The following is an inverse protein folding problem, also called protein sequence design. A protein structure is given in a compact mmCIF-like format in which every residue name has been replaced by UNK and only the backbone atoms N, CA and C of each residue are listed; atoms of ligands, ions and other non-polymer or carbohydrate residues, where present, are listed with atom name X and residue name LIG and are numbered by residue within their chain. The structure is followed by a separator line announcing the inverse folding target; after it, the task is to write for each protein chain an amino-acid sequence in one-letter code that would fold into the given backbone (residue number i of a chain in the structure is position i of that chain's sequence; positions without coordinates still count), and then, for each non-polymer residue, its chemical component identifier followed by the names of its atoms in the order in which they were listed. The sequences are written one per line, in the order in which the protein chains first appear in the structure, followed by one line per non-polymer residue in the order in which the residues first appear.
data_IF_506644149855
#
_entry.id   IF_506644149855
#
_cell.length_a   1.000
_cell.length_b   1.000
_cell.length_c   1.000
_cell.angle_alpha   90.00
_cell.angle_beta   90.00
_cell.angle_gamma   90.00
#
_symmetry.space_group_name_H-M   'P 1'
#
loop_
_entity.id
_entity.type
_entity.pdbx_description
1 polymer ?
#
# COMPACT_ATOMS: atom_id res chain seq x y z
N UNK A 1 -7.88 -9.07 15.28
CA UNK A 1 -9.44 -8.91 14.41
C UNK A 1 -9.15 -8.61 13.41
N UNK A 2 -10.01 -8.65 12.04
CA UNK A 2 -9.73 -7.80 10.92
C UNK A 2 -11.30 -7.24 10.13
N UNK A 3 -11.26 -5.87 10.35
CA UNK A 3 -12.33 -5.11 9.91
C UNK A 3 -12.41 -5.56 8.25
N UNK A 4 -11.43 -5.40 7.41
CA UNK A 4 -11.60 -5.32 5.78
C UNK A 4 -10.26 -6.48 5.25
N UNK A 5 -10.85 -7.22 4.83
CA UNK A 5 -9.90 -8.08 3.89
C UNK A 5 -9.04 -7.31 2.84
N UNK A 6 -7.80 -7.63 2.24
CA UNK A 6 -7.30 -7.37 1.41
C UNK A 6 -7.76 -7.36 -0.02
N UNK A 7 -8.27 -6.24 -0.56
CA UNK A 7 -9.20 -6.10 -1.58
C UNK A 7 -8.84 -4.81 -2.31
N UNK A 8 -8.90 -5.06 -3.74
CA UNK A 8 -8.77 -3.07 -4.73
C UNK A 8 -9.90 -2.45 -4.84
N UNK A 9 -11.36 -3.17 -4.15
CA UNK A 9 -12.80 -2.52 -4.05
C UNK A 9 -12.54 -1.11 -3.13
N UNK A 10 -12.14 -0.26 -3.32
CA UNK A 10 -12.43 0.95 -2.82
C UNK A 10 -14.01 1.32 -2.27
N UNK A 11 -14.79 1.21 -2.94
CA UNK A 11 -16.49 1.23 -2.35
C UNK A 11 -16.61 0.62 -0.82
N UNK A 12 -16.10 -0.82 -1.32
CA UNK A 12 -16.16 -1.70 0.12
C UNK A 12 -15.40 -1.37 1.48
N UNK A 13 -14.23 -1.03 1.42
CA UNK A 13 -13.85 0.17 2.30
C UNK A 13 -14.24 0.74 2.86
N UNK A 14 -14.61 1.89 1.65
CA UNK A 14 -15.29 3.19 2.10
C UNK A 14 -16.84 2.75 3.17
N UNK A 15 -17.68 1.92 2.71
CA UNK A 15 -18.51 1.34 3.46
C UNK A 15 -18.40 0.71 4.46
N UNK A 16 -17.14 -0.10 4.74
CA UNK A 16 -16.96 -0.75 5.88
C UNK A 16 -16.26 0.71 7.07
N UNK A 17 -15.58 1.38 6.26
CA UNK A 17 -15.21 2.54 7.24
C UNK A 17 -16.61 3.56 7.95
N UNK A 18 -17.07 3.62 6.86
CA UNK A 18 -18.15 4.06 7.73
C UNK A 18 -19.02 3.90 8.63
N UNK A 19 -18.99 2.79 8.82
CA UNK A 19 -19.42 1.45 9.83
C UNK A 19 -18.59 1.57 11.18
N UNK A 20 -17.54 2.02 11.32
CA UNK A 20 -16.36 2.31 12.64
C UNK A 20 -17.14 2.95 13.45
N UNK A 21 -17.31 2.39 14.38
CA UNK A 21 -17.72 3.46 15.98
C UNK A 21 -16.54 2.68 17.15
N UNK A 22 -16.45 3.86 17.78
CA UNK A 22 -15.82 4.19 19.34
C UNK A 22 -16.36 2.72 19.88
N UNK A 23 -15.71 1.99 20.99
CA UNK A 23 -16.22 0.82 21.82
C UNK A 23 -16.35 -0.01 20.96
N UNK A 24 -16.24 -0.66 19.89
CA UNK A 24 -16.61 -1.99 19.27
C UNK A 24 -14.84 -2.63 19.52
N UNK A 25 -14.45 -2.30 20.02
CA UNK A 25 -13.27 -3.11 20.75
C UNK A 25 -13.22 -2.58 22.38
N UNK A 26 -12.22 -3.87 22.85
CA UNK A 26 -12.20 -3.06 24.55
C UNK A 26 -11.00 -2.20 24.38
N UNK A 27 -11.24 -1.03 25.43
CA UNK A 27 -10.73 0.02 25.69
C UNK A 27 -8.88 -0.53 25.85
N UNK A 28 -8.20 0.50 24.86
CA UNK A 28 -6.99 -0.07 25.08
C UNK A 28 -5.84 -0.15 23.81
N UNK A 29 -4.71 0.09 23.67
CA UNK A 29 -3.79 0.02 22.43
C UNK A 29 -3.07 -0.97 22.04
N UNK A 30 -3.11 -1.78 21.63
CA UNK A 30 -2.51 -3.05 21.20
C UNK A 30 -1.52 -3.38 20.22
N UNK A 31 -0.80 -2.45 19.48
CA UNK A 31 0.31 -2.26 18.62
C UNK A 31 0.55 -3.35 17.90
N UNK A 32 1.30 -4.12 18.55
CA UNK A 32 2.02 -5.37 18.42
C UNK A 32 0.63 -6.16 17.75
N UNK A 33 0.06 -6.43 18.58
CA UNK A 33 -1.16 -7.39 17.90
C UNK A 33 -1.75 -7.00 17.05
N UNK A 34 -1.34 -5.60 16.68
CA UNK A 34 -2.65 -4.81 14.97
C UNK A 34 -1.81 -5.11 14.20
N UNK A 35 -0.05 -5.19 14.46
CA UNK A 35 1.04 -4.84 13.78
C UNK A 35 0.95 -7.29 13.20
N UNK A 36 1.11 -7.71 14.18
CA UNK A 36 1.19 -8.93 13.75
C UNK A 36 -0.04 -9.12 12.65
N UNK A 37 -0.92 -9.18 13.27
CA UNK A 37 -2.12 -9.56 12.00
C UNK A 37 -2.12 -8.78 11.03
N UNK A 38 -1.73 -7.62 10.69
CA UNK A 38 -2.02 -6.83 9.50
C UNK A 38 -0.30 -7.68 8.29
N UNK A 39 0.46 -8.08 9.07
CA UNK A 39 1.73 -8.58 8.40
C UNK A 39 1.06 -10.11 8.24
N UNK A 40 0.50 -10.70 9.10
CA UNK A 40 0.18 -11.96 8.52
C UNK A 40 -1.29 -12.22 7.62
N UNK A 41 -1.36 -11.16 7.16
CA UNK A 41 -2.61 -10.92 5.85
C UNK A 41 -2.32 -10.34 4.60
N UNK A 42 -0.31 -9.92 4.54
CA UNK A 42 -0.04 -9.09 3.67
C UNK A 42 1.05 -10.43 3.29
N UNK A 43 1.82 -11.06 4.30
CA UNK A 43 2.64 -12.16 4.10
C UNK A 43 2.70 -12.72 2.88
N UNK A 44 1.32 -13.57 2.74
CA UNK A 44 1.20 -14.70 1.87
C UNK A 44 0.96 -13.74 0.07
N UNK A 45 1.07 -12.67 -0.01
CA UNK A 45 0.66 -11.78 -0.94
C UNK A 45 1.77 -11.98 -2.40
N UNK A 46 1.42 -12.44 -3.01
CA UNK A 46 2.37 -12.27 -4.40
C UNK A 46 2.57 -11.23 -5.10
N UNK A 47 2.40 -9.57 -4.45
CA UNK A 47 3.14 -8.41 -4.87
C UNK A 47 4.60 -7.94 -4.46
N UNK A 48 4.87 -7.67 -5.29
CA UNK A 48 6.33 -7.49 -5.34
C UNK A 48 6.98 -6.42 -4.03
N UNK A 49 5.92 -5.47 -3.33
CA UNK A 49 6.14 -4.53 -2.59
C UNK A 49 4.90 -5.49 -1.91
N UNK A 50 5.07 -5.06 -0.37
CA UNK A 50 4.44 -5.82 0.42
C UNK A 50 4.26 -4.26 1.84
N UNK A 51 3.63 -3.64 1.91
CA UNK A 51 3.40 -2.30 2.53
C UNK A 51 2.67 -2.33 3.61
N UNK A 52 2.61 -2.03 5.08
CA UNK A 52 1.88 -1.70 6.44
C UNK A 52 1.80 -0.18 6.51
N UNK A 53 0.78 0.57 7.07
CA UNK A 53 1.09 1.60 7.07
C UNK A 53 -0.08 1.59 8.86
N UNK A 54 0.77 1.86 9.83
CA UNK A 54 0.68 1.72 11.30
C UNK A 54 0.28 3.27 11.51
N UNK A 55 -1.06 3.47 11.82
CA UNK A 55 -1.81 4.75 12.41
C UNK A 55 -2.05 4.15 14.17
N UNK A 56 -1.47 5.63 14.65
CA UNK A 56 -1.61 5.37 15.96
C UNK A 56 -1.32 7.02 16.85
N UNK A 57 -2.12 7.26 17.86
CA UNK A 57 -2.07 8.51 18.84
C UNK A 57 -2.34 8.26 20.25
N UNK A 58 -1.57 6.98 20.08
CA UNK A 58 -1.22 6.81 21.63
C UNK A 58 -0.18 5.39 21.48
N UNK A 59 0.19 5.49 23.39
CA UNK A 59 1.40 4.07 23.57
C UNK A 59 0.89 2.77 23.30
N UNK A 60 1.07 1.78 22.95
CA UNK A 60 1.14 0.06 23.53
C UNK A 60 0.96 0.09 25.07
N UNK A 61 -0.46 -0.15 25.44
CA UNK A 61 -0.79 -0.25 26.40
C UNK A 61 -1.25 -1.62 27.18
N UNK A 62 -1.69 -2.73 25.95
CA UNK A 62 -2.14 -3.84 26.34
C UNK A 62 -1.60 -4.78 25.12
N UNK A 63 -2.10 -5.89 24.77
CA UNK A 63 -1.81 -7.15 24.59
C UNK A 63 -0.66 -8.15 24.02
N UNK A 64 -0.79 -9.22 23.46
CA UNK A 64 0.11 -10.30 23.53
C UNK A 64 1.60 -10.22 23.05
N UNK A 65 1.78 -9.61 22.10
CA UNK A 65 3.49 -9.37 21.34
C UNK A 65 3.34 -7.91 21.25
N UNK A 66 4.68 -7.40 21.91
CA UNK A 66 5.48 -6.21 21.86
C UNK A 66 5.87 -6.02 20.22
N UNK A 67 5.62 -4.15 20.39
CA UNK A 67 5.52 -3.63 18.94
C UNK A 67 7.18 -4.26 18.29
N UNK A 68 8.13 -4.03 19.08
CA UNK A 68 9.19 -4.22 18.62
C UNK A 68 9.26 -6.11 17.89
N UNK A 69 8.53 -6.90 18.90
CA UNK A 69 8.76 -8.02 17.80
C UNK A 69 7.82 -8.02 17.12
N UNK A 70 6.88 -7.67 16.81
CA UNK A 70 5.48 -7.59 15.47
C UNK A 70 7.00 -6.60 14.64
N UNK A 71 7.56 -5.96 14.53
CA UNK A 71 8.42 -5.55 13.42
C UNK A 71 9.60 -6.28 13.37
N UNK A 72 10.12 -6.92 14.31
CA UNK A 72 10.77 -8.36 13.58
C UNK A 72 10.24 -9.38 12.91
N UNK A 73 9.21 -9.48 13.13
CA UNK A 73 8.37 -10.66 12.21
C UNK A 73 7.93 -10.16 11.30
N UNK A 74 7.29 -8.72 11.22
CA UNK A 74 7.24 -8.04 9.18
C UNK A 74 8.89 -7.97 8.44
N UNK A 75 9.79 -7.44 9.57
CA UNK A 75 11.77 -7.43 8.44
C UNK A 75 11.09 -8.75 8.09
N UNK A 76 11.28 -9.44 8.85
CA UNK A 76 11.79 -11.41 8.17
C UNK A 76 11.01 -11.64 7.26
N UNK A 77 9.73 -11.52 7.51
CA UNK A 77 8.43 -11.48 5.70
C UNK A 77 8.51 -10.74 4.64
N UNK A 78 9.95 -9.68 5.04
CA UNK A 78 9.84 -8.31 3.75
C UNK A 78 9.33 -7.52 3.59
N UNK A 79 8.12 -7.66 5.09
CA UNK A 79 6.72 -6.17 4.69
C UNK A 79 7.68 -4.79 5.38
N UNK A 80 7.31 -3.69 4.30
CA UNK A 80 7.96 -2.69 5.21
C UNK A 80 7.01 -2.09 5.68
N UNK A 81 7.07 -1.72 6.89
CA UNK A 81 6.28 -0.74 8.12
C UNK A 81 6.48 0.38 7.80
N UNK A 82 5.12 1.76 7.80
CA UNK A 82 5.18 3.05 7.68
C UNK A 82 4.10 3.05 9.03
N UNK A 83 5.23 3.91 10.15
CA UNK A 83 4.37 4.55 11.24
C UNK A 83 4.28 5.71 11.18
N UNK A 84 2.62 6.09 11.73
CA UNK A 84 2.11 7.66 11.76
C UNK A 84 1.95 7.99 12.82
N UNK A 85 2.19 8.95 13.74
CA UNK A 85 1.77 9.81 15.00
C UNK A 85 0.87 10.30 14.74
N UNK A 86 -0.28 10.51 15.07
CA UNK A 86 -1.32 11.41 15.35
C UNK A 86 -1.59 12.32 16.43
N UNK A 87 -1.92 13.27 16.21
CA UNK A 87 -2.31 13.69 17.31
C UNK A 87 -0.87 15.32 18.07
N UNK A 88 -1.65 15.75 19.20
CA UNK A 88 -0.61 16.69 19.63
C UNK A 88 0.21 16.24 20.83
N UNK A 89 0.94 16.15 21.03
CA UNK A 89 1.72 15.77 22.45
C UNK A 89 1.37 17.16 23.48
N UNK A 90 0.65 16.86 24.86
CA UNK A 90 0.11 17.65 25.63
C UNK A 90 -0.75 16.99 26.61
N UNK A 91 -1.59 18.30 26.80
CA UNK A 91 -2.57 17.53 27.71
C UNK A 91 -4.49 17.61 26.76
N UNK A 92 -4.88 16.79 26.60
CA UNK A 92 -6.18 16.61 26.59
C UNK A 92 -7.38 16.51 27.29
N UNK A 93 -8.45 16.43 26.72
CA UNK A 93 -9.33 16.48 27.66
C UNK A 93 -10.21 14.97 27.56
N UNK A 94 -10.04 14.06 28.16
CA UNK A 94 -10.27 12.67 28.19
C UNK A 94 -10.99 12.14 29.68
N UNK A 95 -12.27 11.10 29.16
CA UNK A 95 -12.45 10.67 30.70
C UNK A 95 -11.59 9.73 31.90
N UNK A 96 -11.57 10.62 32.99
CA UNK A 96 -10.21 10.21 34.11
C UNK A 96 -11.67 9.12 34.67
N UNK A 97 -12.49 8.66 35.19
CA UNK A 97 -13.61 8.96 35.78
C UNK A 97 -15.18 8.52 35.81
N UNK A 98 -16.20 7.51 36.14
CA UNK A 98 -17.04 7.64 35.95
C UNK A 98 -17.83 7.67 37.14
N UNK A 99 -18.77 8.67 37.25
CA UNK A 99 -19.66 9.35 38.42
C UNK A 99 -20.73 8.04 38.69
N UNK A 100 -20.84 7.77 39.81
CA UNK A 100 -22.29 6.86 40.51
C UNK A 100 -23.82 6.82 38.90
N UNK A 101 -23.51 7.80 38.79
CA UNK A 101 -25.03 8.19 37.88
C UNK A 101 -24.44 7.93 36.81
N UNK A 102 -23.37 7.47 35.95
CA UNK A 102 -22.89 7.18 34.67
C UNK A 102 -22.01 8.25 33.82
N UNK A 103 -22.21 9.56 34.47
CA UNK A 103 -21.44 10.61 34.09
C UNK A 103 -19.97 10.26 33.53
N UNK A 104 -19.52 10.54 32.56
CA UNK A 104 -18.21 10.63 32.59
C UNK A 104 -17.71 11.96 33.18
N UNK A 105 -16.37 11.83 34.08
CA UNK A 105 -15.48 13.21 34.77
C UNK A 105 -14.22 13.08 33.65
N UNK A 106 -14.50 14.43 32.83
CA UNK A 106 -13.45 14.61 32.15
C UNK A 106 -12.33 15.34 33.05
N UNK A 107 -11.09 14.85 32.86
CA UNK A 107 -9.76 15.71 33.15
C UNK A 107 -8.71 15.98 32.37
N UNK A 108 -7.61 16.62 32.37
CA UNK A 108 -6.78 16.70 31.23
C UNK A 108 -5.54 15.98 31.35
N UNK A 109 -5.37 14.65 30.61
CA UNK A 109 -4.37 13.49 30.63
C UNK A 109 -3.49 14.23 29.29
N UNK A 110 -2.39 13.60 30.21
CA UNK A 110 -1.22 13.70 29.24
C UNK A 110 -1.21 12.60 27.95
N UNK A 111 -1.36 13.16 26.97
CA UNK A 111 -1.66 12.13 25.93
C UNK A 111 0.20 12.42 24.85
N UNK A 112 0.52 10.82 25.62
CA UNK A 112 2.41 10.70 25.04
C UNK A 112 1.95 9.83 23.81
N UNK A 113 2.52 10.15 22.77
CA UNK A 113 3.07 9.47 21.76
C UNK A 113 4.38 9.00 21.62
N UNK A 114 4.34 7.46 21.96
CA UNK A 114 5.92 6.31 22.19
C UNK A 114 6.50 6.82 20.45
N UNK A 115 7.11 8.00 19.72
CA UNK A 115 7.59 8.68 18.95
C UNK A 115 8.68 7.85 18.77
N UNK A 116 9.17 7.37 19.92
CA UNK A 116 10.95 6.12 19.82
C UNK A 116 10.55 4.80 19.53
N UNK A 117 9.56 4.27 19.72
CA UNK A 117 8.87 2.83 19.55
C UNK A 117 8.27 2.71 17.91
N UNK A 118 7.84 4.30 17.66
CA UNK A 118 7.02 4.31 16.01
C UNK A 118 8.14 3.91 15.28
N UNK A 119 8.97 4.70 15.39
CA UNK A 119 10.27 5.04 14.69
C UNK A 119 11.36 3.96 14.70
N UNK A 120 11.55 2.72 15.62
CA UNK A 120 12.40 2.27 15.81
C UNK A 120 11.34 0.79 14.64
N UNK A 121 10.18 0.59 14.84
CA UNK A 121 9.68 0.01 14.10
C UNK A 121 9.57 0.47 12.86
N UNK A 122 9.46 1.18 12.52
CA UNK A 122 9.67 2.43 10.68
C UNK A 122 11.04 1.70 10.17
N UNK A 123 12.11 2.06 11.28
CA UNK A 123 13.51 2.01 10.69
C UNK A 123 13.95 0.00 11.01
N UNK A 124 13.84 -0.92 11.87
CA UNK A 124 13.55 -2.39 11.83
C UNK A 124 13.17 -3.07 10.06
N UNK A 125 12.02 -2.40 9.64
CA UNK A 125 11.15 -2.71 8.46
C UNK A 125 11.70 -2.40 7.05
N UNK A 126 12.61 -0.97 7.35
CA UNK A 126 12.76 -0.33 6.10
C UNK A 126 11.80 1.00 5.62
N UNK A 127 10.71 1.44 6.34
CA UNK A 127 10.25 2.21 5.76
C UNK A 127 10.19 3.46 6.83
N UNK A 128 9.72 4.32 6.99
CA UNK A 128 9.32 6.03 7.67
C UNK A 128 8.58 6.02 8.77
N UNK A 129 8.98 6.86 10.02
CA UNK A 129 8.07 7.66 10.77
C UNK A 129 7.53 8.65 10.19
N UNK A 130 6.11 9.09 10.14
CA UNK A 130 5.50 10.44 10.10
C UNK A 130 4.49 10.93 11.25
N UNK A 131 4.92 12.17 11.69
CA UNK A 131 4.19 12.84 12.81
C UNK A 131 2.82 13.61 11.61
N UNK A 132 1.82 13.30 12.27
CA UNK A 132 0.55 14.27 12.22
C UNK A 132 -0.15 14.92 12.64
N UNK A 133 -0.16 16.21 12.96
CA UNK A 133 -0.62 17.43 13.64
C UNK A 133 -2.54 17.36 13.22
N UNK A 134 -2.81 17.38 11.71
CA UNK A 134 -3.57 17.92 11.32
C UNK A 134 -3.97 16.88 9.84
N UNK A 135 -4.67 16.94 9.77
CA UNK A 135 -5.47 16.38 8.56
C UNK A 135 -4.66 16.55 6.80
N UNK A 136 -4.19 18.10 6.86
CA UNK A 136 -3.38 18.09 5.79
C UNK A 136 -2.17 17.44 5.58
N UNK A 137 -1.71 17.64 6.63
CA UNK A 137 -0.12 16.83 7.13
C UNK A 137 -0.42 15.52 6.71
N UNK A 138 -1.63 14.54 7.03
CA UNK A 138 -1.89 13.37 7.09
C UNK A 138 -1.84 12.93 5.51
N UNK A 139 -2.77 13.79 4.88
CA UNK A 139 -2.71 13.56 3.54
C UNK A 139 -1.48 13.44 2.72
N UNK A 140 -0.34 14.47 3.02
CA UNK A 140 1.01 14.41 2.43
C UNK A 140 1.85 13.61 3.12
N UNK A 141 1.92 12.76 4.12
CA UNK A 141 2.23 11.87 4.33
C UNK A 141 1.51 10.46 3.51
N UNK A 142 0.62 10.36 3.17
CA UNK A 142 0.18 9.46 2.43
C UNK A 142 0.26 9.67 1.24
N UNK A 143 0.74 10.59 0.39
CA UNK A 143 1.38 10.93 -0.84
C UNK A 143 3.01 10.72 -0.44
N UNK A 144 3.35 11.04 0.48
CA UNK A 144 4.98 10.96 0.22
C UNK A 144 4.78 8.93 0.09
N UNK A 145 4.15 8.18 0.81
CA UNK A 145 4.01 7.01 1.08
C UNK A 145 3.76 6.40 -0.18
N UNK A 146 3.21 6.85 -0.84
CA UNK A 146 2.86 6.74 -2.27
C UNK A 146 4.14 6.92 -3.93
N UNK A 147 4.87 7.94 -3.17
CA UNK A 147 5.92 8.30 -4.12
C UNK A 147 6.83 7.45 -3.92
N UNK A 148 6.84 6.99 -2.70
CA UNK A 148 7.74 5.82 -2.04
C UNK A 148 7.80 4.77 -2.76
N UNK A 149 6.29 4.08 -2.57
CA UNK A 149 5.82 3.11 -2.81
C UNK A 149 5.85 2.74 -4.24
N UNK A 150 5.38 3.94 -5.43
CA UNK A 150 5.34 3.37 -6.64
C UNK A 150 6.93 3.18 -7.65
N UNK A 151 6.51 1.56 -7.88
CA UNK A 151 7.49 1.09 -8.45
C UNK A 151 7.61 1.99 -9.69
N UNK A 152 8.94 2.34 -10.27
CA UNK A 152 9.05 2.76 -11.61
C UNK A 152 8.51 1.51 -12.38
N UNK A 153 7.78 2.07 -13.27
CA UNK A 153 7.30 0.97 -13.91
C UNK A 153 7.78 1.59 -15.30
N UNK A 154 9.23 0.84 -15.71
CA UNK A 154 9.95 0.89 -16.64
C UNK A 154 8.82 0.06 -17.44
N UNK A 155 7.58 0.36 -18.32
CA UNK A 155 6.93 -0.19 -19.29
C UNK A 155 8.26 -0.30 -20.49
N UNK A 156 8.43 -1.32 -20.12
CA UNK A 156 9.35 -2.16 -21.62
C UNK A 156 8.03 -2.05 -22.52
N UNK A 157 7.26 -1.28 -23.11
CA UNK A 157 6.50 -1.46 -24.10
C UNK A 157 7.20 -2.21 -25.35
N UNK A 158 7.41 -3.99 -25.13
CA UNK A 158 6.96 -4.18 -26.33
C UNK A 158 5.59 -4.20 -26.95
N UNK A 159 6.15 -3.36 -27.64
CA UNK A 159 5.84 -2.96 -28.98
C UNK A 159 5.70 -4.12 -29.84
N UNK A 160 4.68 -5.07 -29.44
CA UNK A 160 5.02 -5.90 -30.52
C UNK A 160 3.96 -5.58 -31.67
N UNK A 161 4.63 -4.94 -32.40
CA UNK A 161 4.12 -4.70 -33.66
C UNK A 161 4.36 -5.86 -34.10
N UNK A 162 2.95 -6.56 -35.11
CA UNK A 162 3.02 -7.40 -35.57
C UNK A 162 3.56 -7.23 -37.12
N UNK A 163 4.54 -7.76 -37.50
CA UNK A 163 5.07 -6.86 -38.78
C UNK A 163 4.15 -7.82 -39.66
N UNK A 164 3.25 -6.96 -40.15
CA UNK A 164 2.18 -7.53 -41.04
C UNK A 164 3.04 -7.10 -42.63
N UNK A 165 3.76 -6.59 -42.32
CA UNK A 165 4.11 -6.26 -43.96
C UNK A 165 4.85 -7.42 -44.76
N UNK A 166 5.60 -8.08 -44.12
CA UNK A 166 6.01 -9.38 -44.82
C UNK A 166 4.90 -10.51 -45.55
N UNK A 167 4.07 -10.81 -45.63
CA UNK A 167 2.77 -11.00 -46.78
C UNK A 167 2.74 -10.12 -48.00
N UNK A 168 2.64 -9.08 -47.36
CA UNK A 168 2.80 -7.83 -48.38
C UNK A 168 3.99 -7.86 -49.34
N UNK A 169 5.06 -8.11 -48.66
CA UNK A 169 5.96 -7.79 -49.51
C UNK A 169 6.59 -9.10 -50.26
N UNK A 170 6.07 -10.23 -50.21
CA UNK A 170 6.33 -11.39 -50.93
C UNK A 170 5.24 -11.13 -51.50
N UNK A 171 3.88 -10.84 -52.22
CA UNK A 171 3.48 -10.60 -52.75
C UNK A 171 3.61 -9.62 -53.50
N UNK A 172 4.31 -8.44 -53.20
CA UNK A 172 4.66 -7.54 -54.50
C UNK A 172 6.15 -7.99 -54.79
N UNK A 173 6.84 -8.97 -54.18
CA UNK A 173 8.02 -9.71 -55.19
C UNK A 173 7.06 -11.11 -56.39
N UNK A 174 6.57 -11.61 -55.51
CA UNK A 174 6.43 -12.25 -56.96
C UNK A 174 5.35 -11.88 -57.74
N UNK A 175 4.53 -11.06 -57.90
CA UNK A 175 4.29 -10.07 -58.79
C UNK A 175 5.34 -9.40 -60.04
N UNK A 176 6.53 -8.62 -59.48
CA UNK A 176 7.40 -8.34 -60.41
C UNK A 176 8.13 -9.57 -60.83
N UNK A 177 7.88 -10.72 -59.95
CA UNK A 177 8.85 -11.75 -60.95
C UNK A 177 7.97 -12.51 -62.39
N UNK A 178 6.65 -12.42 -61.30
CA UNK A 178 5.72 -12.97 -62.81
C UNK A 178 5.94 -11.72 -64.13
N UNK A 179 5.63 -10.42 -63.91
CA UNK A 179 5.93 -9.56 -64.83
C UNK A 179 7.42 -9.93 -65.69
N UNK A 180 8.59 -10.23 -64.94
CA UNK A 180 10.08 -10.45 -65.70
C UNK A 180 9.74 -11.75 -66.32
N UNK A 181 9.46 -12.55 -65.78
CA UNK A 181 8.64 -13.76 -66.82
C UNK A 181 7.87 -13.63 -67.61
N UNK A 182 7.01 -13.23 -67.52
CA UNK A 182 5.97 -12.65 -68.67
C UNK A 182 6.71 -11.90 -69.53
N UNK A 183 7.83 -10.74 -69.57
CA UNK A 183 8.09 -10.18 -70.37
C UNK A 183 9.34 -10.70 -71.44
N UNK A 184 9.91 -11.84 -70.17
CA UNK A 184 11.66 -12.80 -71.19
C UNK A 184 10.99 -13.66 -71.78
N UNK A 185 9.64 -14.27 -71.28
CA UNK A 185 9.16 -15.33 -72.45
C UNK A 185 8.09 -14.79 -73.82
N UNK A 186 7.61 -14.00 -73.42
CA UNK A 186 6.67 -13.03 -74.80
C UNK A 186 7.62 -12.44 -75.56
N UNK A 187 8.80 -11.74 -75.22
CA UNK A 187 9.40 -11.31 -75.68
C UNK A 187 10.72 -12.07 -77.09
N UNK A 188 10.99 -13.33 -76.27
CA UNK A 188 11.12 -14.16 -76.83
C UNK A 188 10.66 -14.85 -78.55
N UNK A 189 9.79 -14.87 -78.48
CA UNK A 189 8.35 -15.60 -79.32
C UNK A 189 8.14 -14.26 -80.34
N UNK A 190 9.12 -13.75 -80.97
CA UNK A 190 8.98 -13.17 -82.67
C UNK A 190 10.68 -13.00 -83.14
N UNK A 191 10.85 -13.90 -84.01
CA UNK A 191 11.58 -13.93 -85.19
C UNK A 191 10.70 -13.02 -86.04
#
# INVERSE_FOLDING_TARGET
FTQCPLTTDHAVIKNLFSAIRTGMVKDGTAIGNGLATAVTRVKDSKAKSKVVILLTDGVNNQGSVAPLTAAEIAKAFGVRVYTIGVGTIGKALAPVAMYPDGSYQYGYVYVNIDEKSLGEIASMTGGKYFRATDNEKLKNVYKEIDRLEKTIFEEKNFTNKAEHFLPFAVSAALLLLLEFLLKNITFRSTP
#
